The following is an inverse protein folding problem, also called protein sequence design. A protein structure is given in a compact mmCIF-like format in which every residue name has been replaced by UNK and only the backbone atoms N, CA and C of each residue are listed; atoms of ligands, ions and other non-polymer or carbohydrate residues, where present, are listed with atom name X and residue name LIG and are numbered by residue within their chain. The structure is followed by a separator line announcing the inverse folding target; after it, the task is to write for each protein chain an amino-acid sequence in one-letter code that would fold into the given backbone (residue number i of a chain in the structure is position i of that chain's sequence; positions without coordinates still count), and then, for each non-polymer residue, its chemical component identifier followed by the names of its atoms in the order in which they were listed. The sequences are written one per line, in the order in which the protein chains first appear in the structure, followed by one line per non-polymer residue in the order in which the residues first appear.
data_IF_998107060123
#
_entry.id   IF_998107060123
#
_cell.length_a   1.000
_cell.length_b   1.000
_cell.length_c   1.000
_cell.angle_alpha   90.00
_cell.angle_beta   90.00
_cell.angle_gamma   90.00
#
_symmetry.space_group_name_H-M   'P 1'
#
loop_
_entity.id
_entity.type
_entity.pdbx_description
1 polymer ?
#
# COMPACT_ATOMS: atom_id res chain seq x y z
N UNK A 1 2.03 -20.41 -15.21
CA UNK A 1 2.30 -20.29 -13.64
C UNK A 1 1.11 -19.54 -13.14
N UNK A 2 0.36 -19.72 -12.30
CA UNK A 2 -0.64 -18.53 -11.56
C UNK A 2 0.12 -18.14 -10.16
N UNK A 3 0.19 -17.00 -10.14
CA UNK A 3 0.33 -16.21 -8.64
C UNK A 3 -0.52 -15.40 -8.33
N UNK A 4 -1.13 -15.16 -7.19
CA UNK A 4 -1.93 -15.05 -6.45
C UNK A 4 -1.94 -13.82 -5.69
N UNK A 5 -1.92 -12.42 -5.58
CA UNK A 5 -1.93 -11.65 -4.51
C UNK A 5 -2.84 -11.38 -3.80
N UNK A 6 -2.26 -11.13 -2.32
CA UNK A 6 -3.55 -10.77 -1.42
C UNK A 6 -3.64 -9.14 -0.79
N UNK A 7 -4.06 -8.50 -0.27
CA UNK A 7 -3.97 -7.19 0.51
C UNK A 7 -3.23 -7.30 1.78
N UNK A 8 -3.85 -6.41 2.76
CA UNK A 8 -2.79 -6.30 3.93
C UNK A 8 -3.53 -6.97 5.14
N UNK A 9 -2.30 -7.62 5.75
CA UNK A 9 -2.31 -8.52 6.59
C UNK A 9 -1.39 -7.84 7.83
N UNK A 10 -2.42 -7.57 8.62
CA UNK A 10 -1.63 -6.92 10.25
C UNK A 10 -3.01 -8.08 11.54
N UNK A 11 -2.68 -8.64 12.00
CA UNK A 11 -3.22 -9.40 12.82
C UNK A 11 -3.10 -8.66 14.17
N UNK A 12 -3.92 -8.61 15.36
CA UNK A 12 -4.05 -8.07 16.80
C UNK A 12 -3.58 -9.79 17.44
N UNK A 13 -3.48 -9.09 18.77
CA UNK A 13 -3.58 -10.58 19.49
C UNK A 13 -4.32 -11.42 19.38
N UNK A 14 -5.65 -11.19 19.34
CA UNK A 14 -6.77 -11.80 19.16
C UNK A 14 -6.57 -13.08 18.14
N UNK A 15 -6.24 -12.17 16.98
CA UNK A 15 -6.25 -13.12 15.77
C UNK A 15 -5.13 -13.80 15.87
N UNK A 16 -3.96 -13.71 16.17
CA UNK A 16 -2.99 -14.16 16.56
C UNK A 16 -3.29 -15.49 17.11
N UNK A 17 -3.80 -15.36 18.09
CA UNK A 17 -4.15 -16.83 19.28
C UNK A 17 -5.28 -17.77 18.58
N UNK A 18 -5.79 -17.04 17.27
CA UNK A 18 -6.97 -17.66 16.81
C UNK A 18 -6.66 -19.01 16.26
N UNK A 19 -7.37 -20.32 16.87
CA UNK A 19 -7.13 -21.20 16.49
C UNK A 19 -8.00 -22.05 15.11
N UNK A 20 -8.63 -20.70 14.21
CA UNK A 20 -9.42 -21.27 13.03
C UNK A 20 -8.20 -20.65 11.88
N UNK A 21 -8.84 -21.62 11.14
CA UNK A 21 -7.40 -20.89 9.57
C UNK A 21 -8.37 -19.74 9.20
N UNK A 22 -7.43 -18.57 9.38
CA UNK A 22 -8.03 -16.85 8.99
C UNK A 22 -8.30 -16.95 7.65
N UNK A 23 -7.79 -17.77 6.55
CA UNK A 23 -7.99 -18.01 4.95
C UNK A 23 -9.32 -18.75 4.81
N UNK A 24 -9.43 -19.79 5.66
CA UNK A 24 -10.79 -20.22 5.66
C UNK A 24 -11.52 -20.30 3.91
N UNK A 25 -12.30 -18.70 3.43
CA UNK A 25 -12.72 -18.47 3.24
C UNK A 25 -12.61 -18.11 1.75
N UNK A 26 -11.15 -18.14 1.56
CA UNK A 26 -10.76 -17.89 0.06
C UNK A 26 -9.78 -18.97 -0.31
N UNK A 27 -9.51 -20.30 0.28
CA UNK A 27 -8.71 -21.21 0.43
C UNK A 27 -8.33 -21.70 -1.14
N UNK A 28 -9.65 -21.97 -1.74
CA UNK A 28 -10.04 -22.78 -2.93
C UNK A 28 -9.07 -21.57 -3.95
N UNK A 29 -9.31 -20.47 -3.57
CA UNK A 29 -8.75 -19.47 -4.55
C UNK A 29 -6.87 -19.68 -4.21
N UNK A 30 -6.50 -19.72 -3.09
CA UNK A 30 -5.34 -19.57 -2.72
C UNK A 30 -4.68 -21.27 -3.52
N UNK A 31 -5.24 -21.82 -3.05
CA UNK A 31 -5.14 -23.38 -3.49
C UNK A 31 -4.49 -23.60 -5.17
N UNK A 32 -5.61 -22.51 -5.99
CA UNK A 32 -5.23 -22.46 -7.22
C UNK A 32 -3.93 -21.79 -7.67
N UNK A 33 -3.74 -21.10 -6.93
CA UNK A 33 -2.01 -20.48 -7.21
C UNK A 33 -1.18 -21.21 -6.96
N UNK A 34 -0.11 -21.17 -7.74
CA UNK A 34 1.45 -21.65 -7.40
C UNK A 34 2.23 -21.10 -6.90
N UNK A 35 1.72 -19.69 -6.26
CA UNK A 35 2.62 -19.14 -5.35
C UNK A 35 1.32 -17.74 -4.97
N UNK A 36 1.73 -17.70 -3.63
CA UNK A 36 0.84 -16.66 -3.52
C UNK A 36 1.57 -15.73 -2.40
N UNK A 37 1.19 -14.35 -2.78
CA UNK A 37 1.96 -13.23 -2.47
C UNK A 37 1.00 -12.41 -1.49
N UNK A 38 1.65 -11.46 -0.20
CA UNK A 38 0.97 -10.87 0.45
C UNK A 38 1.50 -9.91 1.19
N UNK A 39 1.02 -8.90 1.65
CA UNK A 39 1.48 -7.83 2.11
C UNK A 39 1.76 -7.80 3.63
N UNK A 40 2.75 -7.88 4.03
CA UNK A 40 2.96 -8.14 5.42
C UNK A 40 2.95 -6.30 6.33
N UNK A 41 1.92 -5.81 6.60
CA UNK A 41 1.46 -4.57 7.13
C UNK A 41 2.32 -4.13 8.26
N UNK A 42 2.28 -4.99 9.15
CA UNK A 42 3.44 -4.75 10.08
C UNK A 42 4.43 -5.46 10.45
N UNK A 43 5.90 -5.41 11.24
CA UNK A 43 6.95 -6.11 11.51
C UNK A 43 6.61 -7.07 12.57
N UNK A 44 7.06 -8.42 12.27
CA UNK A 44 7.38 -9.46 13.34
C UNK A 44 8.21 -9.17 14.33
N UNK A 45 8.27 -8.43 15.50
CA UNK A 45 9.03 -8.41 16.03
C UNK A 45 8.68 -8.61 17.77
N UNK A 46 9.52 -8.51 18.69
CA UNK A 46 9.56 -8.30 20.50
C UNK A 46 10.15 -6.91 20.66
N UNK A 47 10.57 -6.07 19.76
CA UNK A 47 11.19 -4.76 20.54
C UNK A 47 9.84 -4.10 20.83
N UNK A 48 10.32 -3.44 21.70
CA UNK A 48 9.53 -1.98 22.58
C UNK A 48 10.16 -0.95 21.75
N UNK A 49 11.53 -0.74 21.09
CA UNK A 49 11.84 0.70 20.59
C UNK A 49 10.92 1.44 19.51
N UNK A 50 10.18 2.06 19.83
CA UNK A 50 8.90 2.47 18.48
C UNK A 50 10.13 3.77 18.00
N UNK A 51 9.58 3.40 16.88
CA UNK A 51 10.02 4.85 15.86
C UNK A 51 8.67 6.12 16.21
N UNK A 52 9.72 7.24 15.95
CA UNK A 52 9.06 8.23 16.04
C UNK A 52 8.27 9.01 15.26
N UNK A 53 6.51 8.69 14.76
CA UNK A 53 5.91 9.46 13.20
C UNK A 53 4.24 9.80 13.78
N UNK A 54 3.80 9.88 13.22
CA UNK A 54 2.38 10.11 13.17
C UNK A 54 1.67 8.79 13.07
N UNK A 55 0.80 8.42 13.30
CA UNK A 55 -0.45 7.43 13.49
C UNK A 55 0.19 6.38 14.72
N UNK A 56 -0.33 5.43 14.51
CA UNK A 56 -0.16 4.09 15.65
C UNK A 56 1.53 3.45 15.03
N UNK A 57 2.00 2.97 16.23
CA UNK A 57 3.19 1.96 15.85
C UNK A 57 2.25 0.38 15.93
N UNK A 58 2.35 -0.31 14.81
CA UNK A 58 1.98 -1.63 14.66
C UNK A 58 2.86 -2.71 15.04
N UNK A 59 3.12 -3.97 15.51
CA UNK A 59 3.86 -4.66 15.31
C UNK A 59 3.07 -6.41 15.92
N UNK A 60 3.66 -7.27 15.14
CA UNK A 60 2.96 -8.47 15.41
C UNK A 60 4.57 -9.51 16.20
N UNK A 61 3.69 -10.20 17.07
CA UNK A 61 4.23 -11.21 17.64
C UNK A 61 4.96 -12.68 17.01
N UNK A 62 4.21 -13.15 16.09
CA UNK A 62 3.69 -13.81 15.20
C UNK A 62 3.36 -14.17 13.96
N UNK A 63 3.21 -14.80 13.50
CA UNK A 63 2.27 -15.16 12.32
C UNK A 63 2.00 -16.82 12.67
N UNK A 64 0.13 -16.89 12.43
CA UNK A 64 -0.28 -18.56 12.67
C UNK A 64 0.03 -19.00 11.96
N UNK A 65 0.28 -20.49 12.13
CA UNK A 65 1.19 -21.50 11.23
C UNK A 65 0.64 -21.74 10.01
N UNK A 66 -1.04 -21.45 10.18
CA UNK A 66 -1.81 -21.51 8.38
C UNK A 66 -1.70 -20.66 7.59
N UNK A 67 -1.53 -19.53 8.21
CA UNK A 67 -1.25 -18.05 7.37
C UNK A 67 0.34 -18.37 6.57
N UNK A 68 1.33 -18.84 7.82
CA UNK A 68 3.08 -19.39 6.84
C UNK A 68 2.88 -20.14 5.99
N UNK A 69 1.91 -20.95 6.34
CA UNK A 69 1.67 -22.09 5.08
C UNK A 69 1.16 -21.95 3.45
N UNK A 70 0.14 -20.83 3.89
CA UNK A 70 -0.66 -20.41 2.71
C UNK A 70 -0.25 -19.02 2.04
N UNK A 71 1.15 -18.79 2.54
CA UNK A 71 1.65 -17.83 1.84
C UNK A 71 3.39 -17.69 1.39
N UNK A 72 3.58 -17.47 0.40
CA UNK A 72 4.91 -18.18 -0.47
C UNK A 72 5.59 -16.72 -0.13
N UNK A 73 5.21 -15.63 -0.44
CA UNK A 73 6.37 -14.37 -0.51
C UNK A 73 5.40 -13.55 0.06
N UNK A 74 6.08 -12.25 1.10
CA UNK A 74 5.59 -11.38 1.49
C UNK A 74 6.21 -10.21 0.50
N UNK A 75 5.38 -9.03 0.78
CA UNK A 75 5.87 -7.54 0.01
C UNK A 75 5.99 -6.92 1.70
N UNK A 76 7.11 -6.39 2.04
CA UNK A 76 7.35 -5.60 3.15
C UNK A 76 7.45 -3.87 3.05
N UNK A 77 7.20 -3.90 2.03
CA UNK A 77 7.56 -2.37 0.97
C UNK A 77 6.22 -2.12 1.44
N UNK A 78 6.28 -1.50 2.84
CA UNK A 78 4.73 -0.48 3.54
C UNK A 78 5.46 0.48 4.33
N UNK A 79 3.90 1.29 4.94
CA UNK A 79 4.51 2.86 5.85
C UNK A 79 4.96 1.89 7.07
N UNK A 80 4.47 0.98 7.97
CA UNK A 80 4.57 0.36 9.24
C UNK A 80 5.79 -1.03 9.49
N UNK A 81 6.80 -1.00 8.26
CA UNK A 81 7.15 -2.15 8.66
C UNK A 81 8.78 -1.84 9.44
N UNK A 82 9.14 -0.24 9.77
CA UNK A 82 9.88 0.20 10.20
C UNK A 82 9.25 0.68 11.61
N UNK A 83 8.01 0.33 12.30
CA UNK A 83 7.56 1.25 13.25
C UNK A 83 8.37 0.58 14.63
N UNK A 84 9.22 -0.70 14.34
CA UNK A 84 9.98 -0.39 15.60
C UNK A 84 11.76 -0.54 14.63
N UNK A 85 11.60 0.39 14.43
CA UNK A 85 13.13 0.60 14.13
C UNK A 85 13.78 -0.67 12.92
N UNK A 86 14.99 -0.57 13.44
CA UNK A 86 16.09 -1.45 12.82
C UNK A 86 15.84 -3.10 13.52
N UNK A 87 15.89 -2.46 14.52
CA UNK A 87 15.86 -4.29 15.44
C UNK A 87 14.01 -4.87 15.00
N UNK A 88 13.12 -3.69 15.16
CA UNK A 88 11.85 -4.66 14.19
C UNK A 88 12.04 -5.04 13.06
N UNK A 89 12.83 -4.27 11.92
CA UNK A 89 12.90 -4.80 10.99
C UNK A 89 13.80 -6.12 10.72
N UNK A 90 15.29 -5.85 11.18
CA UNK A 90 16.01 -6.99 11.28
C UNK A 90 15.08 -8.27 11.70
N UNK A 91 14.14 -8.75 13.14
CA UNK A 91 13.83 -9.66 13.57
C UNK A 91 12.49 -10.11 12.34
N UNK A 92 12.03 -9.16 11.57
CA UNK A 92 10.91 -9.97 11.07
C UNK A 92 11.85 -10.72 9.88
N UNK A 93 12.56 -9.77 9.23
CA UNK A 93 13.83 -10.43 8.05
C UNK A 93 14.40 -11.93 8.84
N UNK A 94 14.63 -12.11 9.87
CA UNK A 94 14.99 -13.24 10.56
C UNK A 94 13.84 -14.17 10.34
N UNK A 95 12.92 -14.02 11.24
CA UNK A 95 11.49 -14.18 11.22
C UNK A 95 10.90 -15.35 10.05
N UNK A 96 11.16 -14.36 8.83
CA UNK A 96 10.56 -14.86 7.65
C UNK A 96 11.46 -15.78 6.89
N UNK A 97 13.13 -15.91 6.95
CA UNK A 97 14.27 -16.51 6.99
C UNK A 97 13.84 -18.14 7.24
N UNK A 98 13.66 -18.04 8.56
CA UNK A 98 13.36 -18.94 9.68
C UNK A 98 12.22 -19.81 9.33
N UNK A 99 11.27 -19.10 8.61
CA UNK A 99 10.31 -20.07 8.20
C UNK A 99 10.24 -20.66 7.01
N UNK A 100 11.19 -19.84 6.13
CA UNK A 100 11.56 -20.71 4.35
C UNK A 100 10.62 -19.63 3.80
N UNK A 101 10.37 -18.47 4.17
CA UNK A 101 9.68 -17.50 3.49
C UNK A 101 10.40 -16.18 2.62
N UNK A 102 10.36 -16.54 1.39
CA UNK A 102 10.25 -15.44 0.45
C UNK A 102 10.21 -13.73 0.83
N UNK A 103 10.84 -12.40 0.79
CA UNK A 103 10.52 -11.13 0.82
C UNK A 103 11.08 -10.66 0.04
N UNK A 104 10.25 -9.03 -0.23
CA UNK A 104 10.73 -7.98 -1.04
C UNK A 104 10.07 -6.81 -0.68
N UNK A 105 11.07 -5.90 -1.01
CA UNK A 105 10.38 -4.27 -0.97
C UNK A 105 11.36 -3.58 0.25
N UNK A 106 11.44 -4.44 1.41
CA UNK A 106 12.53 -3.86 2.05
C UNK A 106 13.84 -4.80 2.38
N UNK A 107 14.69 -3.87 3.12
CA UNK A 107 15.98 -4.46 3.30
C UNK A 107 17.18 -3.54 4.38
N UNK A 108 18.26 -4.36 4.16
CA UNK A 108 19.46 -3.65 5.68
C UNK A 108 19.87 -2.15 4.61
N UNK A 109 19.50 -1.82 3.10
CA UNK A 109 20.16 -0.59 2.39
C UNK A 109 19.04 -0.91 1.20
N UNK A 110 19.38 0.50 0.92
CA UNK A 110 18.30 0.64 -0.65
C UNK A 110 18.64 -0.45 -1.93
N UNK A 111 19.77 -0.80 -1.67
CA UNK A 111 20.15 -2.20 -2.94
C UNK A 111 19.22 -3.30 -2.51
N UNK A 112 19.40 -3.74 -1.12
CA UNK A 112 18.56 -4.43 -1.02
C UNK A 112 16.93 -4.84 -0.32
N UNK A 113 16.68 -3.51 -0.30
CA UNK A 113 15.53 -2.72 0.07
C UNK A 113 14.64 -3.07 -1.54
N UNK A 114 15.09 -2.90 -2.85
CA UNK A 114 14.73 -2.91 -4.21
C UNK A 114 15.17 -4.06 -4.74
N UNK A 115 15.61 -5.31 -3.81
CA UNK A 115 16.45 -6.39 -4.77
C UNK A 115 14.75 -7.24 -4.62
N UNK A 116 14.76 -7.44 -6.02
CA UNK A 116 13.79 -8.83 -6.69
C UNK A 116 13.57 -9.79 -6.04
N UNK A 117 12.70 -10.20 -5.91
CA UNK A 117 12.14 -11.34 -5.21
C UNK A 117 12.10 -12.25 -6.64
N UNK A 118 12.57 -13.38 -7.43
CA UNK A 118 11.96 -14.60 -7.99
C UNK A 118 11.18 -15.55 -7.73
N UNK A 119 10.04 -15.91 -7.91
CA UNK A 119 9.59 -17.03 -8.36
C UNK A 119 9.55 -17.99 -9.79
N UNK A 120 9.84 -19.02 -9.43
CA UNK A 120 9.54 -19.84 -11.32
C UNK A 120 8.84 -21.12 -11.07
N UNK A 121 8.22 -21.46 -11.67
CA UNK A 121 7.36 -22.87 -12.24
C UNK A 121 7.48 -22.94 -13.06
N UNK A 122 8.60 -24.54 -14.01
CA UNK A 122 9.43 -24.64 -15.00
C UNK A 122 9.63 -23.72 -15.52
N UNK A 123 9.26 -23.32 -16.86
CA UNK A 123 10.24 -22.13 -17.78
C UNK A 123 10.01 -20.15 -17.72
N UNK A 124 8.72 -20.29 -16.56
CA UNK A 124 7.86 -18.98 -16.48
C UNK A 124 8.92 -18.98 -15.12
N UNK A 125 9.36 -17.43 -15.16
CA UNK A 125 9.86 -16.58 -14.28
C UNK A 125 8.86 -15.57 -14.06
N UNK A 126 8.53 -14.75 -12.78
CA UNK A 126 8.30 -14.03 -12.43
C UNK A 126 8.95 -12.73 -11.29
N UNK A 127 10.02 -11.58 -12.08
CA UNK A 127 10.49 -10.71 -10.74
C UNK A 127 9.52 -10.01 -10.11
N UNK A 128 9.83 -10.04 -8.67
CA UNK A 128 8.19 -9.61 -7.57
C UNK A 128 9.34 -7.78 -6.99
N UNK A 129 8.92 -6.69 -7.20
CA UNK A 129 9.87 -5.92 -6.54
C UNK A 129 8.36 -4.73 -5.93
N UNK A 130 8.93 -4.69 -4.38
CA UNK A 130 7.98 -3.91 -3.91
C UNK A 130 8.56 -2.38 -3.94
N UNK A 131 8.07 -1.39 -3.66
CA UNK A 131 8.24 0.16 -3.38
C UNK A 131 6.40 0.85 -2.75
N UNK A 132 7.13 1.48 -1.67
CA UNK A 132 6.19 2.23 -0.66
C UNK A 132 6.07 4.04 -0.91
N UNK A 133 5.12 4.64 -0.75
CA UNK A 133 4.95 6.43 -0.80
C UNK A 133 5.86 6.77 0.25
N UNK A 134 6.30 8.09 0.14
CA UNK A 134 7.50 8.69 1.05
C UNK A 134 6.79 8.49 2.37
N UNK A 135 7.05 8.03 3.39
CA UNK A 135 6.63 8.23 4.75
C UNK A 135 8.14 7.79 5.89
N UNK A 136 7.37 7.71 7.16
CA UNK A 136 8.69 7.28 7.89
C UNK A 136 9.56 6.08 7.78
N UNK A 137 9.43 4.59 6.81
CA UNK A 137 10.11 3.88 6.98
C UNK A 137 10.82 3.89 5.92
N UNK A 138 11.34 4.75 4.75
CA UNK A 138 11.90 4.58 3.75
C UNK A 138 13.40 4.58 4.10
N UNK A 139 14.34 4.00 2.89
CA UNK A 139 15.89 4.04 2.68
C UNK A 139 16.13 5.01 1.84
N UNK A 140 17.10 5.41 1.54
CA UNK A 140 17.50 6.08 0.65
C UNK A 140 19.61 5.75 0.34
N UNK A 141 20.20 5.57 1.26
CA UNK A 141 21.12 4.71 1.02
C UNK A 141 21.57 3.39 1.59
N UNK A 142 22.46 3.45 2.98
CA UNK A 142 23.21 2.05 3.58
C UNK A 142 22.67 1.76 4.52
N UNK A 143 21.22 2.77 5.30
CA UNK A 143 20.31 3.12 6.22
C UNK A 143 19.21 1.46 5.56
N UNK A 144 18.92 0.83 6.96
CA UNK A 144 17.98 -0.46 6.67
C UNK A 144 16.35 0.57 6.41
N UNK A 145 15.87 0.27 5.71
CA UNK A 145 14.31 0.59 5.43
C UNK A 145 13.55 -0.29 4.22
N UNK A 146 12.68 1.11 3.71
CA UNK A 146 11.88 0.28 2.63
C UNK A 146 12.16 0.65 1.29
N UNK A 147 12.00 0.18 0.58
CA UNK A 147 12.33 0.80 -1.01
C UNK A 147 11.04 2.30 -1.39
N UNK A 148 11.79 3.29 -1.55
CA UNK A 148 11.23 4.31 -1.71
C UNK A 148 10.45 4.50 -3.04
N UNK A 149 9.30 4.95 -2.98
CA UNK A 149 8.61 4.80 -4.71
C UNK A 149 9.13 6.49 -5.02
N UNK A 150 10.60 6.50 -5.51
CA UNK A 150 11.45 7.48 -5.91
C UNK A 150 11.09 7.21 -7.47
N UNK A 151 11.00 8.85 -8.00
CA UNK A 151 11.18 8.25 -9.71
C UNK A 151 12.59 8.12 -10.13
N UNK A 152 13.93 8.24 -9.34
CA UNK A 152 15.47 8.13 -9.88
C UNK A 152 15.25 6.72 -9.11
N UNK A 153 15.68 6.32 -8.42
CA UNK A 153 15.65 4.89 -7.91
C UNK A 153 14.53 3.54 -8.28
N UNK A 154 13.15 4.30 -8.33
CA UNK A 154 12.11 3.43 -9.24
C UNK A 154 12.71 3.42 -10.57
N UNK A 155 12.71 4.01 -11.21
CA UNK A 155 13.31 4.18 -12.68
C UNK A 155 14.82 3.10 -13.25
N UNK A 156 15.82 3.29 -12.36
CA UNK A 156 16.96 2.28 -11.92
C UNK A 156 16.71 1.23 -12.00
N UNK A 157 16.01 0.80 -11.11
CA UNK A 157 15.98 -0.52 -9.98
C UNK A 157 14.99 -1.28 -11.11
N UNK A 158 13.32 -1.20 -11.74
CA UNK A 158 12.50 -1.42 -12.69
C UNK A 158 13.22 -1.80 -13.88
N UNK A 159 13.92 -0.66 -14.60
CA UNK A 159 14.38 -1.18 -15.88
C UNK A 159 15.71 -1.97 -15.97
N UNK A 160 16.71 -2.22 -14.63
CA UNK A 160 17.33 -2.81 -14.72
C UNK A 160 16.85 -4.54 -14.56
N UNK A 161 15.69 -4.81 -13.90
CA UNK A 161 14.62 -6.31 -13.65
C UNK A 161 14.58 -6.43 -14.76
N UNK A 162 13.49 -5.04 -15.76
CA UNK A 162 12.72 -5.82 -16.93
C UNK A 162 13.84 -5.86 -18.28
N UNK A 163 15.28 -5.78 -17.83
CA UNK A 163 16.36 -5.94 -18.81
C UNK A 163 16.71 -7.79 -18.61
N UNK A 164 16.13 -8.01 -17.24
CA UNK A 164 16.66 -9.55 -16.97
C UNK A 164 15.81 -10.40 -16.99
N UNK A 165 14.78 -10.12 -16.43
CA UNK A 165 13.56 -10.87 -16.42
C UNK A 165 12.22 -10.24 -17.43
N UNK A 166 11.82 -11.41 -18.17
CA UNK A 166 10.24 -10.96 -18.64
C UNK A 166 9.38 -10.69 -18.32
N UNK A 167 8.98 -11.36 -17.21
CA UNK A 167 7.98 -10.54 -15.98
C UNK A 167 8.37 -10.06 -15.41
N UNK A 168 8.38 -9.04 -15.21
CA UNK A 168 8.30 -8.14 -13.68
C UNK A 168 7.01 -7.56 -13.18
N UNK A 169 6.75 -7.66 -12.19
CA UNK A 169 5.39 -7.41 -11.46
C UNK A 169 5.52 -6.59 -10.22
N UNK A 170 5.32 -5.32 -10.22
CA UNK A 170 5.65 -4.30 -8.77
C UNK A 170 4.49 -4.52 -8.26
N UNK A 171 4.80 -4.46 -6.71
CA UNK A 171 3.92 -4.08 -5.56
C UNK A 171 3.90 -2.39 -4.99
N UNK A 172 3.00 -1.88 -4.90
CA UNK A 172 3.42 -0.92 -4.61
C UNK A 172 2.31 -0.09 -3.23
N UNK A 173 2.80 0.09 -2.45
CA UNK A 173 1.86 0.55 -0.91
C UNK A 173 1.88 1.87 -1.44
N UNK A 174 0.41 2.50 -1.79
CA UNK A 174 0.70 3.82 -1.86
C UNK A 174 -0.93 4.35 -2.21
N UNK A 175 -1.29 5.66 -2.84
CA UNK A 175 -2.20 6.40 -2.90
C UNK A 175 -2.95 6.55 -1.65
N UNK A 176 -4.25 7.27 -1.47
CA UNK A 176 -5.46 8.14 -0.72
C UNK A 176 -5.79 6.73 -0.15
N UNK A 177 -5.54 7.08 1.66
CA UNK A 177 -5.90 6.00 2.67
C UNK A 177 -7.61 6.31 2.85
N UNK A 178 -8.43 5.31 2.40
CA UNK A 178 -9.90 5.44 2.62
C UNK A 178 -10.49 5.97 0.83
N UNK A 179 -9.93 6.11 -0.02
CA UNK A 179 -10.40 6.40 -0.91
C UNK A 179 -10.18 5.17 -1.72
N UNK A 180 -11.34 4.78 -2.50
CA UNK A 180 -11.70 3.73 -3.80
C UNK A 180 -10.75 3.84 -4.98
N UNK A 181 -10.52 5.67 -5.11
CA UNK A 181 -9.62 6.20 -6.72
C UNK A 181 -8.51 6.21 -6.32
N UNK A 182 -7.48 6.14 -7.73
CA UNK A 182 -6.18 6.62 -7.40
C UNK A 182 -6.15 8.23 -7.64
N UNK A 183 -5.17 9.08 -6.52
CA UNK A 183 -5.04 10.45 -7.33
C UNK A 183 -4.51 10.30 -9.00
N UNK A 184 -4.78 11.63 -9.35
CA UNK A 184 -4.20 11.84 -11.13
C UNK A 184 -3.06 11.19 -11.36
N UNK A 185 -1.68 12.05 -10.38
CA UNK A 185 -0.57 11.46 -9.91
C UNK A 185 -0.16 10.21 -9.78
N UNK A 186 -0.67 9.59 -9.21
CA UNK A 186 -0.41 7.82 -8.56
C UNK A 186 -0.91 7.23 -10.30
N UNK A 187 -2.47 7.56 -10.32
CA UNK A 187 -2.94 6.65 -12.08
C UNK A 187 -1.23 6.82 -12.77
N UNK A 188 -1.42 8.07 -12.96
CA UNK A 188 -0.14 8.28 -14.26
C UNK A 188 1.23 7.29 -13.86
N UNK A 189 1.54 7.24 -12.65
CA UNK A 189 2.55 6.86 -12.17
C UNK A 189 2.64 5.09 -12.62
N UNK A 190 1.34 4.68 -12.22
CA UNK A 190 1.23 3.42 -12.78
C UNK A 190 1.31 2.64 -14.05
N UNK A 191 1.02 3.67 -14.85
CA UNK A 191 1.29 3.64 -16.23
C UNK A 191 2.32 4.10 -16.56
N UNK A 192 3.05 4.72 -16.12
CA UNK A 192 4.82 5.13 -16.55
C UNK A 192 5.27 3.63 -16.35
N UNK A 193 4.85 2.61 -15.14
CA UNK A 193 5.70 1.46 -14.83
C UNK A 193 5.80 0.96 -15.96
N UNK A 194 3.73 0.72 -16.76
CA UNK A 194 4.15 -0.71 -17.48
C UNK A 194 4.86 0.25 -18.63
N UNK A 195 4.54 1.49 -19.46
CA UNK A 195 5.45 1.71 -20.24
C UNK A 195 6.82 1.69 -20.09
N UNK A 196 7.40 1.22 -18.92
CA UNK A 196 8.56 1.12 -18.55
C UNK A 196 8.94 -0.49 -18.77
N UNK A 197 7.66 -0.95 -18.95
CA UNK A 197 8.26 -3.22 -19.21
C UNK A 197 7.62 -3.70 -17.87
N UNK A 198 7.07 -3.52 -17.07
CA UNK A 198 6.62 -3.60 -16.15
C UNK A 198 4.76 -4.70 -16.53
N UNK A 199 4.82 -6.37 -16.41
CA UNK A 199 3.95 -7.11 -16.52
C UNK A 199 2.89 -6.88 -16.23
N UNK A 200 2.43 -6.16 -14.68
CA UNK A 200 1.24 -5.81 -14.21
C UNK A 200 1.91 -4.65 -12.48
N UNK A 201 0.96 -4.16 -12.34
CA UNK A 201 1.13 -3.05 -11.19
C UNK A 201 0.07 -3.54 -9.84
N UNK A 202 0.08 -3.87 -8.93
CA UNK A 202 -0.56 -4.40 -8.00
C UNK A 202 -0.06 -3.31 -6.45
N UNK A 203 -1.61 -2.88 -6.14
CA UNK A 203 -1.02 -1.52 -5.15
C UNK A 203 -2.24 -2.28 -3.79
N UNK A 204 -2.02 -1.60 -2.76
CA UNK A 204 -2.56 -1.88 -1.13
C UNK A 204 -2.47 -0.46 -0.52
N UNK A 205 -2.31 -0.26 0.66
CA UNK A 205 -2.12 0.58 1.32
C UNK A 205 -3.51 1.62 1.82
N UNK A 206 -4.41 1.79 0.62
CA UNK A 206 -5.58 2.43 0.68
C UNK A 206 -6.43 1.34 1.80
N UNK A 207 -6.64 0.49 1.73
CA UNK A 207 -7.41 -0.36 2.67
C UNK A 207 -8.84 -0.51 2.65
N UNK A 208 -8.64 -0.34 1.38
CA UNK A 208 -10.29 -0.42 0.15
C UNK A 208 -9.54 -0.69 -0.73
N UNK A 209 -10.92 -1.73 -1.52
CA UNK A 209 -10.35 -2.23 -2.96
C UNK A 209 -10.69 -0.67 -3.86
N UNK A 210 -9.82 -0.86 -4.91
CA UNK A 210 -9.79 0.10 -5.52
C UNK A 210 -9.97 -0.78 -7.60
N UNK A 211 -10.35 0.36 -8.71
CA UNK A 211 -10.45 0.04 -9.73
C UNK A 211 -9.04 -0.62 -10.24
N UNK A 212 -9.34 -1.56 -11.20
CA UNK A 212 -8.69 -2.46 -12.44
C UNK A 212 -8.88 -1.84 -13.55
N UNK A 213 -7.63 -1.08 -13.94
CA UNK A 213 -7.40 -0.58 -14.90
C UNK A 213 -6.42 -1.55 -16.51
N UNK A 214 -7.11 -1.91 -17.20
CA UNK A 214 -6.27 -2.33 -18.35
C UNK A 214 -5.52 -0.93 -19.22
N UNK A 215 -4.25 -0.98 -18.84
CA UNK A 215 -3.15 -0.60 -20.01
C UNK A 215 -2.13 -0.79 -20.62
N UNK A 216 -2.10 -0.74 -21.53
CA UNK A 216 -1.38 -1.60 -23.10
C UNK A 216 -1.03 -2.82 -22.90
N UNK A 217 -2.56 -3.39 -22.42
CA UNK A 217 -2.60 -5.17 -22.44
C UNK A 217 -2.28 -5.52 -21.15
N UNK A 218 -1.81 -4.92 -20.06
CA UNK A 218 -1.82 -5.02 -18.76
C UNK A 218 -2.38 -4.54 -17.56
N UNK A 219 -2.58 -5.06 -16.82
CA UNK A 219 -3.72 -4.77 -15.80
C UNK A 219 -2.86 -4.09 -14.64
N UNK A 220 -3.34 -3.37 -14.10
CA UNK A 220 -2.72 -1.83 -12.48
C UNK A 220 -4.32 -2.17 -11.49
N UNK A 221 -4.37 -2.88 -10.70
CA UNK A 221 -4.62 -2.99 -9.47
C UNK A 221 -4.50 -1.96 -8.66
N UNK A 222 -5.39 -0.73 -8.69
CA UNK A 222 -5.25 0.41 -7.74
C UNK A 222 -5.11 0.06 -5.96
N UNK A 223 -5.84 -0.52 -5.84
CA UNK A 223 -5.64 -1.33 -5.06
C UNK A 223 -6.15 -2.37 -4.48
N UNK A 224 -5.62 -3.47 -3.73
CA UNK A 224 -6.56 -5.14 -3.21
C UNK A 224 -7.53 -5.10 -2.23
N UNK A 225 -7.06 -3.54 -1.46
CA UNK A 225 -7.81 -3.60 -0.03
C UNK A 225 -7.28 -3.95 1.43
N UNK A 226 -7.66 -4.82 2.13
CA UNK A 226 -7.53 -5.55 3.12
C UNK A 226 -7.57 -6.86 3.34
N UNK A 227 -6.44 -7.68 3.55
CA UNK A 227 -6.68 -9.60 3.47
C UNK A 227 -7.56 -9.53 4.96
N UNK A 228 -6.59 -8.89 5.90
CA UNK A 228 -6.84 -9.44 6.90
C UNK A 228 -6.19 -8.02 8.40
N UNK A 229 -7.01 -6.82 8.25
CA UNK A 229 -6.83 -6.31 9.10
C UNK A 229 -7.75 -5.74 9.97
N UNK A 230 -7.55 -6.17 11.65
CA UNK A 230 -8.88 -5.62 12.44
C UNK A 230 -9.00 -4.34 12.75
N UNK A 231 -10.14 -3.47 12.83
CA UNK A 231 -10.67 -2.25 13.10
C UNK A 231 -11.55 -1.83 14.15
N UNK A 232 -11.49 -1.27 15.16
CA UNK A 232 -12.73 -1.44 16.11
C UNK A 232 -14.18 -0.43 15.24
N UNK A 233 -13.29 0.33 15.09
CA UNK A 233 -14.64 1.15 14.46
C UNK A 233 -14.32 1.46 12.48
N UNK A 234 -14.15 0.70 12.24
CA UNK A 234 -13.68 0.35 10.25
C UNK A 234 -14.36 1.59 9.37
N UNK A 235 -13.25 1.81 8.90
CA UNK A 235 -14.50 2.87 7.13
C UNK A 235 -15.37 2.30 6.44
N UNK A 236 -16.21 2.98 5.63
CA UNK A 236 -16.54 1.30 4.57
C UNK A 236 -15.60 1.11 3.80
N UNK A 237 -15.82 0.29 3.35
CA UNK A 237 -15.21 -0.85 2.41
C UNK A 237 -14.15 -1.18 2.90
N UNK A 238 -13.28 -1.15 4.39
CA UNK A 238 -12.76 -1.55 5.48
C UNK A 238 -12.29 -3.39 4.78
N UNK A 239 -13.70 -3.76 5.37
CA UNK A 239 -13.50 -5.42 5.55
C UNK A 239 -13.98 -6.21 3.88
N UNK A 240 -13.83 -5.56 3.10
CA UNK A 240 -13.53 -5.66 1.62
C UNK A 240 -11.98 -5.90 0.91
N UNK A 241 -12.01 -7.29 0.97
CA UNK A 241 -10.55 -7.44 -0.04
C UNK A 241 -10.92 -8.29 -1.42
N UNK A 242 -9.71 -7.92 -1.66
CA UNK A 242 -9.60 -8.71 -3.73
C UNK A 242 -8.23 -9.27 -3.73
N UNK A 243 -8.85 -10.72 -4.04
CA UNK A 243 -7.56 -11.70 -4.65
C UNK A 243 -7.10 -11.25 -5.98
N UNK A 244 -6.02 -10.81 -6.46
CA UNK A 244 -5.96 -10.69 -8.24
C UNK A 244 -5.03 -12.02 -8.53
N UNK A 245 -5.54 -12.64 -9.29
CA UNK A 245 -4.99 -13.95 -9.65
C UNK A 245 -3.82 -13.30 -11.16
N UNK A 246 -3.05 -13.62 -11.28
CA UNK A 246 -2.03 -13.76 -12.71
C UNK A 246 -1.87 -15.04 -13.11
N UNK A 247 -2.37 -15.34 -14.09
CA UNK A 247 -2.19 -16.48 -15.41
C UNK A 247 -0.96 -16.03 -16.04
N UNK A 248 0.26 -16.64 -15.74
CA UNK A 248 1.69 -15.97 -16.52
C UNK A 248 2.12 -16.96 -17.14
N UNK A 249 2.19 -16.90 -18.58
CA UNK A 249 2.91 -17.52 -19.78
C UNK A 249 4.26 -17.00 -19.93
N UNK A 250 4.82 -17.66 -20.63
CA UNK A 250 6.10 -17.13 -21.57
C UNK A 250 5.83 -15.83 -22.11
N UNK A 251 5.11 -15.76 -22.78
CA UNK A 251 4.31 -14.75 -23.73
C UNK A 251 3.38 -13.50 -23.42
N UNK A 252 2.85 -14.05 -22.49
CA UNK A 252 1.22 -13.26 -21.42
C UNK A 252 0.85 -13.40 -20.58
N UNK A 253 0.99 -12.45 -20.13
CA UNK A 253 -0.08 -12.58 -18.68
C UNK A 253 -2.02 -12.07 -19.14
N UNK A 254 -2.31 -12.60 -18.29
CA UNK A 254 -3.84 -12.67 -18.21
C UNK A 254 -4.00 -12.59 -16.54
N UNK A 255 -5.51 -12.05 -16.22
CA UNK A 255 -5.57 -12.28 -14.98
C UNK A 255 -7.00 -11.65 -14.53
N UNK A 256 -7.73 -12.63 -13.36
CA UNK A 256 -8.82 -12.83 -12.77
C UNK A 256 -8.65 -12.34 -11.15
N UNK A 257 -9.86 -11.90 -10.54
CA UNK A 257 -10.49 -11.49 -9.48
C UNK A 257 -11.27 -11.44 -8.81
N UNK A 258 -11.30 -12.01 -7.42
CA UNK A 258 -12.15 -12.52 -6.41
C UNK A 258 -12.16 -11.66 -5.18
N UNK A 259 -13.94 -11.36 -5.04
CA UNK A 259 -13.55 -10.84 -3.88
C UNK A 259 -14.08 -11.52 -2.54
N UNK A 260 -13.49 -11.02 -1.26
CA UNK A 260 -13.81 -11.70 -0.21
C UNK A 260 -14.54 -10.72 1.33
N UNK A 261 -14.74 -10.94 1.76
CA UNK A 261 -15.29 -10.42 3.24
C UNK A 261 -14.18 -10.59 4.41
N UNK A 262 -13.80 -10.10 5.19
CA UNK A 262 -13.63 -10.08 6.54
C UNK A 262 -14.02 -10.00 6.96
N UNK A 263 -14.13 -11.06 8.45
CA UNK A 263 -14.34 -10.41 9.90
C UNK A 263 -14.32 -10.05 11.06
N UNK A 264 -15.07 -8.97 11.72
CA UNK A 264 -14.84 -8.00 12.63
C UNK A 264 -14.56 -8.94 14.39
N UNK A 265 -14.70 -9.85 13.99
CA UNK A 265 -14.94 -11.08 15.24
C UNK A 265 -13.46 -12.43 15.14
N UNK A 266 -12.54 -12.13 14.85
CA UNK A 266 -12.02 -13.45 14.99
C UNK A 266 -12.28 -14.56 13.99
N UNK A 267 -12.87 -14.02 12.84
CA UNK A 267 -12.91 -15.46 12.03
C UNK A 267 -12.37 -15.21 10.70
N UNK A 268 -11.65 -14.53 10.45
CA UNK A 268 -10.82 -14.29 9.17
C UNK A 268 -11.58 -13.71 8.30
N UNK A 269 -11.23 -14.26 7.08
CA UNK A 269 -11.77 -14.08 5.41
C UNK A 269 -12.90 -15.06 5.61
N UNK A 270 -13.65 -14.77 4.99
CA UNK A 270 -15.01 -15.12 4.86
C UNK A 270 -15.35 -14.83 3.17
N UNK A 271 -16.25 -16.43 2.82
CA UNK A 271 -16.98 -15.67 1.55
C UNK A 271 -18.53 -14.75 2.08
N UNK A 272 -18.19 -14.05 0.77
CA UNK A 272 -19.46 -13.39 0.71
C UNK A 272 -20.60 -13.83 0.09
N UNK A 273 -22.00 -13.64 0.89
CA UNK A 273 -23.15 -13.60 0.11
C UNK A 273 -23.53 -13.19 -1.14
N UNK A 274 -24.10 -13.98 -1.84
CA UNK A 274 -23.88 -13.53 -3.30
C UNK A 274 -25.13 -12.54 -3.30
N UNK A 275 -25.90 -11.95 -2.40
CA UNK A 275 -26.42 -10.46 -2.51
C UNK A 275 -24.95 -9.46 -2.27
N UNK A 276 -24.42 -9.29 -1.63
CA UNK A 276 -23.76 -8.68 -0.88
C UNK A 276 -22.11 -8.51 -2.04
N UNK A 277 -21.80 -9.93 -2.66
CA UNK A 277 -20.69 -9.96 -3.87
C UNK A 277 -21.17 -9.43 -4.68
N UNK A 278 -22.81 -8.97 -5.75
CA UNK A 278 -23.36 -8.67 -6.47
C UNK A 278 -23.13 -7.15 -6.57
N UNK A 279 -23.45 -6.93 -5.18
CA UNK A 279 -23.78 -5.33 -5.13
C UNK A 279 -22.26 -5.04 -4.67
N UNK A 280 -20.88 -5.35 -4.41
CA UNK A 280 -19.55 -5.29 -4.70
C UNK A 280 -18.95 -5.32 -6.37
N UNK A 281 -19.55 -5.77 -6.54
CA UNK A 281 -19.06 -6.62 -8.54
C UNK A 281 -19.70 -5.06 -9.51
N UNK A 282 -20.51 -4.90 -8.85
CA UNK A 282 -21.52 -3.72 -9.93
C UNK A 282 -20.48 -2.62 -9.34
N UNK A 283 -20.78 -2.03 -8.03
CA UNK A 283 -19.75 -0.82 -7.68
C UNK A 283 -18.45 -1.17 -8.77
N UNK A 284 -17.78 -1.86 -8.25
CA UNK A 284 -16.40 -2.12 -8.95
C UNK A 284 -16.22 -1.76 -10.09
N UNK A 285 -17.83 -2.44 -11.11
CA UNK A 285 -17.61 -2.10 -12.37
C UNK A 285 -17.41 -0.67 -12.39
N UNK A 286 -18.68 -0.18 -12.05
CA UNK A 286 -18.70 1.42 -11.78
C UNK A 286 -17.39 1.98 -11.70
N UNK A 287 -16.26 1.78 -10.99
CA UNK A 287 -15.27 2.40 -10.67
C UNK A 287 -14.15 2.01 -11.68
N UNK A 288 -14.25 1.21 -12.27
CA UNK A 288 -13.46 0.73 -13.87
C UNK A 288 -13.73 1.70 -14.66
N UNK A 289 -15.38 1.66 -15.19
CA UNK A 289 -15.76 2.50 -16.17
C UNK A 289 -15.46 4.02 -15.68
N UNK A 290 -15.53 4.56 -14.53
CA UNK A 290 -15.01 5.38 -14.08
C UNK A 290 -13.91 6.05 -14.00
N UNK A 291 -13.24 5.44 -13.98
CA UNK A 291 -11.07 5.94 -14.32
C UNK A 291 -11.20 5.53 -15.88
N UNK A 292 -11.61 5.00 -16.47
CA UNK A 292 -11.48 4.91 -17.95
C UNK A 292 -11.93 6.04 -18.55
N UNK A 293 -13.28 6.95 -17.96
CA UNK A 293 -13.32 8.12 -18.45
C UNK A 293 -12.87 9.53 -17.84
N UNK A 294 -12.38 10.37 -18.09
CA UNK A 294 -10.93 11.29 -17.93
C UNK A 294 -11.99 12.65 -17.23
N UNK A 295 -12.73 12.82 -17.82
CA UNK A 295 -14.18 13.53 -17.67
C UNK A 295 -14.30 13.46 -16.06
N UNK A 296 -15.44 12.20 -16.10
CA UNK A 296 -15.96 11.57 -14.90
C UNK A 296 -14.90 11.64 -13.47
N UNK A 297 -14.06 11.34 -14.13
CA UNK A 297 -12.61 10.81 -13.38
C UNK A 297 -12.02 11.96 -12.37
N UNK A 298 -11.70 12.93 -13.73
CA UNK A 298 -11.21 14.57 -13.02
C UNK A 298 -12.56 15.10 -12.10
N UNK A 299 -13.76 14.97 -12.12
CA UNK A 299 -14.41 15.28 -11.61
C UNK A 299 -14.82 15.05 -10.17
N UNK A 300 -14.53 13.02 -10.02
CA UNK A 300 -14.55 12.63 -8.78
C UNK A 300 -13.56 12.70 -7.94
N UNK A 301 -12.36 13.43 -8.76
CA UNK A 301 -11.01 13.63 -7.80
C UNK A 301 -11.41 15.23 -7.24
N UNK A 302 -11.86 15.97 -8.01
CA UNK A 302 -12.34 17.19 -7.74
C UNK A 302 -12.94 17.27 -6.46
N UNK A 303 -14.11 16.47 -6.21
CA UNK A 303 -14.88 16.15 -4.98
C UNK A 303 -14.53 15.53 -4.04
N UNK A 304 -13.34 14.80 -4.60
CA UNK A 304 -12.77 14.23 -3.28
C UNK A 304 -11.58 15.54 -2.74
N UNK A 305 -10.96 16.48 -3.27
CA UNK A 305 -10.43 17.20 -3.10
C UNK A 305 -11.63 18.39 -2.20
N UNK A 306 -12.01 18.68 -2.69
CA UNK A 306 -13.73 20.02 -1.86
C UNK A 306 -13.82 19.06 -0.77
N UNK A 307 -14.06 17.81 -0.23
CA UNK A 307 -14.66 17.57 0.72
C UNK A 307 -12.92 16.80 1.90
N UNK A 308 -11.66 17.33 1.49
CA UNK A 308 -10.95 16.86 2.29
C UNK A 308 -10.04 18.34 2.86
N UNK A 309 -10.02 19.13 1.74
CA UNK A 309 -8.63 20.13 1.19
C UNK A 309 -8.72 21.24 3.20
N UNK A 310 -9.62 21.04 3.32
CA UNK A 310 -9.93 21.60 4.83
C UNK A 310 -9.69 21.12 6.32
N UNK A 311 -9.64 19.78 5.84
CA UNK A 311 -9.05 18.60 6.71
C UNK A 311 -7.19 19.00 6.92
N UNK A 312 -7.10 19.07 5.46
CA UNK A 312 -5.39 19.05 5.08
C UNK A 312 -4.93 20.33 5.36
N UNK A 313 -5.17 21.56 5.01
CA UNK A 313 -5.18 23.12 5.60
C UNK A 313 -5.30 23.08 7.05
N UNK A 314 -5.83 22.87 7.51
CA UNK A 314 -5.94 23.05 8.90
C UNK A 314 -4.94 22.04 9.75
N UNK A 315 -4.67 20.58 9.30
CA UNK A 315 -3.46 20.07 9.59
C UNK A 315 -1.96 20.59 9.54
N UNK A 316 -1.50 21.06 8.35
CA UNK A 316 -0.58 21.48 7.70
C UNK A 316 -0.10 22.81 8.19
N UNK A 317 -1.23 23.62 8.81
CA UNK A 317 -0.55 25.07 9.02
C UNK A 317 -1.33 25.42 10.12
N UNK A 318 -1.62 24.81 10.60
CA UNK A 318 -2.30 25.57 12.35
C UNK A 318 -1.45 24.51 13.38
N UNK A 319 -1.09 25.53 14.45
CA UNK A 319 -0.24 25.23 15.22
C UNK A 319 -0.71 24.03 16.65
N UNK A 320 -2.26 24.41 16.60
CA UNK A 320 -2.72 24.07 17.58
C UNK A 320 -3.52 23.02 17.26
N UNK A 321 -3.41 21.53 18.10
CA UNK A 321 -3.97 20.55 17.23
C UNK A 321 -4.27 19.82 18.54
N UNK A 322 -6.14 20.07 18.89
CA UNK A 322 -6.67 19.02 19.86
C UNK A 322 -7.98 18.54 19.46
N UNK A 323 -8.07 17.58 19.73
CA UNK A 323 -9.44 16.82 19.49
C UNK A 323 -10.54 17.50 19.30
N UNK A 324 -11.29 17.68 18.44
CA UNK A 324 -12.40 18.06 17.70
C UNK A 324 -12.14 19.99 17.02
N UNK A 325 -11.01 20.35 17.21
CA UNK A 325 -10.48 21.87 16.25
C UNK A 325 -11.42 22.12 15.42
N UNK A 326 -10.88 20.76 14.44
CA UNK A 326 -11.11 20.26 13.08
C UNK A 326 -12.44 20.70 12.72
N UNK A 327 -13.65 19.96 13.76
CA UNK A 327 -14.95 20.50 13.63
C UNK A 327 -15.15 21.55 13.73
N UNK A 328 -14.96 22.27 14.34
CA UNK A 328 -14.71 23.89 14.37
C UNK A 328 -14.19 24.90 13.49
N UNK A 329 -13.18 24.52 12.70
CA UNK A 329 -12.77 25.04 11.33
C UNK A 329 -13.78 24.84 10.40
N UNK A 330 -13.82 23.16 10.51
CA UNK A 330 -14.87 23.05 9.34
C UNK A 330 -15.99 23.48 9.31
N UNK A 331 -16.72 23.87 10.31
CA UNK A 331 -17.91 24.41 10.12
C UNK A 331 -18.12 25.87 10.05
N UNK A 332 -16.99 26.54 10.54
CA UNK A 332 -16.32 28.08 10.61
C UNK A 332 -16.01 28.38 9.50
N UNK A 333 -15.87 27.17 8.68
CA UNK A 333 -14.82 27.76 7.33
C UNK A 333 -13.95 28.99 7.25
N UNK A 334 -13.29 29.00 8.24
CA UNK A 334 -11.90 29.47 8.86
C UNK A 334 -10.75 30.08 7.82
N UNK A 335 -10.96 28.63 6.91
CA UNK A 335 -9.64 28.79 6.16
C UNK A 335 -10.28 29.83 5.07
N UNK A 336 -10.97 30.30 4.88
CA UNK A 336 -11.65 31.33 3.82
C UNK A 336 -11.53 32.92 4.05
N UNK A 337 -10.81 32.99 5.51
CA UNK A 337 -10.70 34.21 6.57
C UNK A 337 -9.16 34.23 6.46
N UNK A 338 -8.51 32.87 6.16
CA UNK A 338 -6.93 33.11 6.88
C UNK A 338 -5.78 32.70 5.89
N UNK A 339 -6.99 32.36 4.84
CA UNK A 339 -5.72 31.58 3.84
C UNK A 339 -5.93 32.71 2.29
N UNK A 340 -5.53 33.90 2.19
CA UNK A 340 -5.54 34.65 1.11
C UNK A 340 -5.00 33.99 -0.15
N UNK A 341 -5.88 34.42 -1.60
CA UNK A 341 -4.66 33.92 -2.90
C UNK A 341 -3.28 34.10 -3.07
N UNK A 342 -2.36 34.89 -2.35
CA UNK A 342 -1.47 35.60 -2.47
C UNK A 342 -0.07 34.35 -1.56
N UNK A 343 -0.93 34.14 -0.39
CA UNK A 343 -0.56 33.43 0.52
C UNK A 343 -0.47 31.84 -0.15
N UNK A 344 -1.76 31.89 -0.14
CA UNK A 344 -1.58 30.04 -1.20
C UNK A 344 -0.89 29.88 -2.41
N UNK A 345 -0.75 30.79 -2.93
CA UNK A 345 0.03 30.77 -4.29
C UNK A 345 1.91 30.76 -3.81
N UNK A 346 2.22 31.36 -2.45
CA UNK A 346 3.39 31.06 -2.22
C UNK A 346 3.14 29.77 -1.61
N UNK A 347 2.55 29.18 -0.96
CA UNK A 347 2.46 27.43 -0.52
C UNK A 347 2.34 26.76 -1.53
N UNK A 348 1.93 27.09 -2.20
CA UNK A 348 1.54 26.01 -3.54
C UNK A 348 3.23 25.97 -4.33
N UNK A 349 3.53 27.18 -4.66
CA UNK A 349 5.06 26.94 -5.08
C UNK A 349 6.00 26.45 -4.40
N UNK A 350 6.01 26.58 -3.29
CA UNK A 350 6.82 25.90 -1.99
C UNK A 350 6.93 24.26 -2.05
N UNK A 351 5.48 24.19 -2.24
CA UNK A 351 5.58 22.64 -2.44
C UNK A 351 5.30 22.43 -3.89
N UNK A 352 5.67 22.59 -4.59
CA UNK A 352 5.53 22.27 -6.08
C UNK A 352 7.29 22.41 -6.85
N UNK A 353 7.55 23.04 -6.82
CA UNK A 353 9.22 23.50 -6.52
C UNK A 353 10.09 22.67 -5.86
N UNK A 354 10.48 21.89 -6.48
CA UNK A 354 11.35 21.20 -6.33
C UNK A 354 12.49 21.55 -5.00
N UNK A 355 13.22 22.90 -5.36
CA UNK A 355 13.95 23.73 -4.70
C UNK A 355 13.56 24.24 -3.75
N UNK A 356 12.22 24.49 -3.58
CA UNK A 356 11.61 25.43 -2.80
C UNK A 356 11.10 24.17 -1.58
N UNK A 357 10.86 22.94 -2.30
CA UNK A 357 9.89 21.78 -1.69
C UNK A 357 11.19 21.65 -0.08
N UNK A 358 12.63 21.55 -1.06
CA UNK A 358 13.57 20.99 0.07
C UNK A 358 14.03 22.09 1.17
N UNK A 359 13.91 23.23 -0.11
CA UNK A 359 14.44 24.45 1.66
C UNK A 359 13.48 23.93 2.45
N UNK A 360 12.05 24.18 2.72
CA UNK A 360 10.89 23.98 3.19
C UNK A 360 11.05 23.10 4.12
N UNK A 361 10.75 21.36 3.36
CA UNK A 361 10.85 20.27 4.11
C UNK A 361 12.66 20.41 5.68
N UNK A 362 13.56 20.92 4.52
CA UNK A 362 14.57 21.23 5.68
C UNK A 362 14.69 22.06 6.96
N UNK A 363 13.94 22.99 6.44
CA UNK A 363 13.44 24.02 7.44
C UNK A 363 12.24 23.45 8.88
N UNK A 364 11.55 22.82 7.92
CA UNK A 364 10.54 22.36 8.97
C UNK A 364 11.22 21.19 10.09
N UNK A 365 12.47 19.94 8.86
CA UNK A 365 13.17 19.29 10.17
C UNK A 365 14.13 19.79 11.42
N UNK A 366 14.81 20.90 10.96
CA UNK A 366 15.40 21.91 12.13
C UNK A 366 14.84 22.13 13.22
N UNK A 367 13.68 22.75 12.79
CA UNK A 367 12.74 23.23 13.92
C UNK A 367 12.38 21.89 14.81
N UNK A 368 11.84 20.83 14.52
CA UNK A 368 11.14 19.69 15.00
C UNK A 368 12.46 19.09 16.14
N UNK A 369 13.99 18.95 15.76
CA UNK A 369 14.90 19.10 16.19
C UNK A 369 15.68 19.52 17.23
N UNK A 370 15.35 21.19 17.27
CA UNK A 370 15.59 22.48 18.42
C UNK A 370 14.84 22.29 19.11
N UNK A 371 13.54 21.67 19.16
CA UNK A 371 12.61 21.47 20.23
C UNK A 371 12.87 20.06 21.27
N UNK A 372 13.82 19.70 20.73
CA UNK A 372 13.75 18.20 22.02
C UNK A 372 15.50 18.61 22.33
N UNK A 373 16.03 19.35 22.40
CA UNK A 373 17.12 20.15 23.15
C UNK A 373 16.59 20.76 24.08
#
# INVERSE_FOLDING_TARGET
MNVAFIGDIYLDDGLIKCDKDLLAGVRDEINAADFVVANLEAPVTNSNKKLNKIGPNLKMCELPRHLLDSIDVFSLANNHIMDYEYDGLRETLSYLHNNDKLYFGAGVNINDAYREVVVTKGDVSVALIGMAENEFSLTFGDEPGVAPLDPLFSYKYIKNAVNRYEHVVLFIHGGNEFSSLPSPKYRQLCKMFIDMGASAVISSHTHIVGPIELYNGRPIFYSLGNCIFNNDKPPQGWNIGLIALLSITENKISYSYHFFGQNRRNDGVMILCDDELQKIKEHHKLLCQDISDIHKYTSMWSDYIDKHSEQYFFRAFFPFIFRGAYRIVRVLKMSYFVFNKKSELFKQNYISCESHREILTEAIKRKINDDVS
#
